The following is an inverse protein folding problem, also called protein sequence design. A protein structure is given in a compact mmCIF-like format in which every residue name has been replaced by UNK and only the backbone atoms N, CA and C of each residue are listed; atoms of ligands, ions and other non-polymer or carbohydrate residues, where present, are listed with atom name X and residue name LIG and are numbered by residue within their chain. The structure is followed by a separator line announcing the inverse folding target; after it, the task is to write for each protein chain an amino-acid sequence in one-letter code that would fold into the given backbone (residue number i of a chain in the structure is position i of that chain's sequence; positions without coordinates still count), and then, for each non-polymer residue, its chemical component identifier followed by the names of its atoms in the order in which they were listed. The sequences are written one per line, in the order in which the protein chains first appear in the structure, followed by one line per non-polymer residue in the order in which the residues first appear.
data_IF_935251254821
#
_entry.id   IF_935251254821
#
_cell.length_a   1.000
_cell.length_b   1.000
_cell.length_c   1.000
_cell.angle_alpha   90.00
_cell.angle_beta   90.00
_cell.angle_gamma   90.00
#
_symmetry.space_group_name_H-M   'P 1'
#
loop_
_entity.id
_entity.type
_entity.pdbx_description
1 polymer ?
#
# COMPACT_ATOMS: atom_id res chain seq x y z
N UNK A 1 13.98 -19.15 3.86
CA UNK A 1 13.79 -17.88 4.33
C UNK A 1 12.76 -17.47 4.06
N UNK A 2 11.61 -16.87 4.25
CA UNK A 2 9.70 -16.92 3.82
C UNK A 2 10.25 -15.38 3.67
N UNK A 3 10.54 -14.96 2.34
CA UNK A 3 10.90 -13.75 1.89
C UNK A 3 9.25 -12.66 1.91
N UNK A 4 7.84 -13.82 1.81
CA UNK A 4 6.94 -13.32 2.24
C UNK A 4 6.55 -13.22 3.46
N UNK A 5 6.67 -13.89 4.27
CA UNK A 5 7.07 -13.05 5.36
C UNK A 5 7.76 -12.07 5.77
N UNK A 6 8.39 -11.49 5.83
CA UNK A 6 9.23 -10.23 5.92
C UNK A 6 8.39 -9.11 4.88
N UNK A 7 8.20 -9.16 4.00
CA UNK A 7 7.35 -8.60 3.11
C UNK A 7 6.30 -8.13 3.81
N UNK A 8 5.48 -9.14 4.33
CA UNK A 8 4.20 -8.94 5.58
C UNK A 8 4.59 -8.33 6.46
N UNK A 9 6.04 -8.38 7.11
CA UNK A 9 5.75 -7.73 7.99
C UNK A 9 5.90 -6.31 8.30
N UNK A 10 6.91 -5.93 7.06
CA UNK A 10 7.31 -4.25 6.23
C UNK A 10 5.91 -3.86 6.16
N UNK A 11 5.07 -4.38 5.17
CA UNK A 11 3.76 -4.05 5.11
C UNK A 11 3.04 -3.48 6.68
N UNK A 12 2.41 -4.40 7.20
CA UNK A 12 2.41 -4.36 8.88
C UNK A 12 2.99 -2.79 9.56
N UNK A 13 4.64 -2.78 9.73
CA UNK A 13 5.28 -1.85 10.01
C UNK A 13 4.73 -0.63 9.81
N UNK A 14 4.87 -0.71 8.24
CA UNK A 14 4.22 0.58 7.01
C UNK A 14 2.62 1.12 7.16
N UNK A 15 2.01 0.67 7.58
CA UNK A 15 0.65 0.50 8.07
C UNK A 15 0.62 1.50 9.28
N UNK A 16 1.32 0.67 10.39
CA UNK A 16 1.16 1.20 11.90
C UNK A 16 1.94 2.73 12.37
N UNK A 17 2.92 2.84 11.47
CA UNK A 17 3.97 3.91 11.41
C UNK A 17 3.74 5.26 10.85
N UNK A 18 2.75 4.87 9.36
CA UNK A 18 2.80 6.05 8.31
C UNK A 18 1.53 6.85 8.75
N UNK A 19 1.63 8.04 8.26
CA UNK A 19 0.39 8.71 9.01
C UNK A 19 -0.87 8.62 8.10
N UNK A 20 -0.06 8.77 6.38
CA UNK A 20 -1.34 8.33 5.59
C UNK A 20 -2.60 7.58 5.91
N UNK A 21 -1.69 6.13 6.98
CA UNK A 21 -2.93 5.34 7.63
C UNK A 21 -3.95 5.52 8.76
N UNK A 22 -3.59 7.32 9.27
CA UNK A 22 -4.48 7.70 10.25
C UNK A 22 -6.09 7.68 10.15
N UNK A 23 -6.60 7.75 11.24
CA UNK A 23 -7.73 7.60 10.85
C UNK A 23 -8.76 9.11 10.30
N UNK A 24 -9.81 8.86 9.30
CA UNK A 24 -9.49 10.12 8.32
C UNK A 24 -9.11 10.13 7.24
N UNK A 25 -8.15 9.43 6.76
CA UNK A 25 -7.54 9.23 5.85
C UNK A 25 -8.76 9.27 4.38
N UNK A 26 -8.24 9.59 3.53
CA UNK A 26 -8.95 9.60 2.30
C UNK A 26 -8.36 8.39 1.56
N UNK A 27 -9.54 7.62 1.03
CA UNK A 27 -8.95 5.96 0.45
C UNK A 27 -9.62 6.45 -1.33
N UNK A 28 -8.64 6.16 -2.20
CA UNK A 28 -8.82 5.62 -3.55
C UNK A 28 -8.27 4.48 -3.73
N UNK A 29 -9.13 4.21 -4.59
CA UNK A 29 -8.81 2.72 -4.87
C UNK A 29 -9.42 2.57 -6.63
N UNK A 30 -8.76 2.61 -7.28
CA UNK A 30 -8.59 2.29 -9.09
C UNK A 30 -8.03 1.27 -9.48
N UNK A 31 -8.39 0.64 -10.53
CA UNK A 31 -7.66 -0.32 -11.20
C UNK A 31 -8.39 -1.39 -11.97
N UNK A 32 -7.48 -1.79 -13.15
CA UNK A 32 -8.29 -3.22 -14.30
C UNK A 32 -8.81 -4.49 -13.75
N UNK A 33 -8.50 -4.80 -14.80
CA UNK A 33 -8.30 -6.85 -14.32
C UNK A 33 -7.36 -7.24 -14.05
N UNK A 34 -6.33 -6.72 -14.67
CA UNK A 34 -4.85 -7.27 -13.81
C UNK A 34 -4.43 -6.55 -13.15
N UNK A 35 -4.85 -5.03 -12.58
CA UNK A 35 -4.71 -4.36 -11.84
C UNK A 35 -5.09 -3.49 -10.57
N UNK A 36 -4.54 -3.54 -9.71
CA UNK A 36 -5.15 -2.70 -8.12
C UNK A 36 -3.91 -1.54 -7.92
N UNK A 37 -4.48 -0.18 -7.53
CA UNK A 37 -3.77 0.79 -7.31
C UNK A 37 -4.58 1.37 -6.10
N UNK A 38 -4.12 1.12 -4.53
CA UNK A 38 -5.08 1.53 -3.34
C UNK A 38 -3.89 2.84 -2.57
N UNK A 39 -4.45 4.14 -2.86
CA UNK A 39 -3.66 5.40 -1.94
C UNK A 39 -4.54 5.79 -0.95
N UNK A 40 -3.85 5.95 0.05
CA UNK A 40 -4.19 6.44 1.00
C UNK A 40 -3.51 7.99 1.31
N UNK A 41 -4.50 9.09 1.75
CA UNK A 41 -3.87 10.46 2.12
C UNK A 41 -4.65 10.50 3.23
N UNK A 42 -3.22 11.66 4.34
CA UNK A 42 -4.31 12.16 5.14
C UNK A 42 -3.18 13.46 5.64
N UNK A 43 -3.59 14.05 5.75
CA UNK A 43 -2.94 15.66 6.17
C UNK A 43 -1.19 15.93 5.45
N UNK A 44 -1.87 15.32 3.69
CA UNK A 44 -0.54 16.39 2.86
C UNK A 44 0.51 14.79 3.06
N UNK A 45 0.38 13.55 3.72
CA UNK A 45 1.13 12.22 3.89
C UNK A 45 0.34 12.03 2.87
N UNK A 46 0.97 10.91 2.06
CA UNK A 46 0.65 9.51 0.97
C UNK A 46 1.47 8.09 1.50
N UNK A 47 0.51 7.06 1.27
CA UNK A 47 0.97 6.25 0.82
C UNK A 47 0.24 5.29 -0.46
N UNK A 48 0.59 4.42 -1.31
CA UNK A 48 -0.32 4.09 -2.51
C UNK A 48 0.75 2.76 -3.03
N UNK A 49 -0.26 1.90 -2.94
CA UNK A 49 -0.09 0.21 -3.20
C UNK A 49 -0.60 0.10 -4.65
N UNK A 50 0.58 -0.39 -4.88
CA UNK A 50 0.34 -0.92 -6.54
C UNK A 50 0.40 -2.23 -6.68
N UNK A 51 -0.32 -3.04 -7.53
CA UNK A 51 -0.34 -4.82 -7.32
C UNK A 51 -1.28 -4.98 -8.97
N UNK A 52 0.15 -5.77 -9.20
CA UNK A 52 -0.02 -6.13 -10.52
C UNK A 52 -0.06 -7.83 -10.22
N UNK A 53 -1.64 -8.11 -10.55
CA UNK A 53 -2.17 -9.85 -10.66
C UNK A 53 -1.26 -10.86 -11.72
N UNK A 54 -0.91 -10.31 -12.39
CA UNK A 54 -0.11 -11.32 -13.61
C UNK A 54 0.59 -11.68 -13.21
N UNK A 55 1.67 -10.99 -12.66
CA UNK A 55 3.10 -11.05 -12.21
C UNK A 55 3.32 -11.70 -10.74
N UNK A 56 1.96 -11.34 -9.73
CA UNK A 56 2.08 -11.56 -8.64
C UNK A 56 3.08 -10.50 -7.68
N UNK A 57 2.86 -9.14 -8.24
CA UNK A 57 3.89 -8.45 -7.62
C UNK A 57 3.66 -7.49 -7.57
N UNK A 58 4.19 -6.57 -6.11
CA UNK A 58 2.99 -5.05 -5.81
C UNK A 58 4.50 -4.24 -5.59
N UNK A 59 4.21 -2.92 -5.36
CA UNK A 59 5.15 -2.33 -5.30
C UNK A 59 4.38 -1.05 -4.15
N UNK A 60 4.85 -0.18 -3.37
CA UNK A 60 4.38 0.83 -2.51
C UNK A 60 5.29 1.89 -2.46
N UNK A 61 5.12 3.14 -2.62
CA UNK A 61 5.46 4.25 -2.41
C UNK A 61 4.27 5.36 -1.61
N UNK A 62 5.76 5.80 -0.68
CA UNK A 62 5.22 7.04 0.01
C UNK A 62 6.20 8.20 0.44
N UNK A 63 5.48 9.21 0.91
CA UNK A 63 5.75 10.59 1.57
C UNK A 63 5.96 11.03 2.55
#
# INVERSE_FOLDING_TARGET
KKDVVQKQLALIRMRNTHKAFSEGAEVTISGEESSLEIRWEYDGAYAELHVNFEEGTYTIESN
#
